data_IF_072809817889
#
_entry.id   IF_072809817889
#
_cell.length_a   1.000
_cell.length_b   1.000
_cell.length_c   1.000
_cell.angle_alpha   90.00
_cell.angle_beta   90.00
_cell.angle_gamma   90.00
#
_symmetry.space_group_name_H-M   'P 1'
#
loop_
_entity.id
_entity.type
_entity.pdbx_description
1 polymer ?
#
# COMPACT_ATOMS: atom_id res chain seq x y z
N UNK A 1 -22.09 23.03 -7.73
CA UNK A 1 -21.47 23.46 -6.46
C UNK A 1 -20.37 24.48 -6.51
N UNK A 2 -20.75 26.01 -5.82
CA UNK A 2 -19.67 26.84 -6.15
C UNK A 2 -18.52 26.64 -5.65
N UNK A 3 -17.32 27.41 -5.66
CA UNK A 3 -15.75 27.22 -5.38
C UNK A 3 -15.86 27.65 -3.73
N UNK A 4 -16.63 28.68 -3.30
CA UNK A 4 -16.91 29.20 -1.53
C UNK A 4 -17.61 27.64 -1.29
N UNK A 5 -18.90 26.94 -1.58
CA UNK A 5 -19.29 26.00 -1.17
C UNK A 5 -18.53 24.99 -0.98
N UNK A 6 -17.38 24.70 -2.07
CA UNK A 6 -16.49 23.57 -1.79
C UNK A 6 -15.65 23.83 -0.69
N UNK A 7 -14.81 25.35 -0.61
CA UNK A 7 -14.34 25.53 1.03
C UNK A 7 -14.95 25.46 1.76
N UNK A 8 -16.17 25.95 2.12
CA UNK A 8 -16.60 25.43 3.31
C UNK A 8 -17.18 23.95 3.30
N UNK A 9 -16.66 23.50 2.76
CA UNK A 9 -17.51 22.08 2.92
C UNK A 9 -15.55 21.43 3.21
N UNK A 10 -14.87 21.74 2.52
CA UNK A 10 -13.66 21.70 3.12
C UNK A 10 -13.10 21.70 4.35
N UNK A 11 -13.57 22.91 4.59
CA UNK A 11 -13.14 22.78 6.76
C UNK A 11 -14.27 22.32 7.24
N UNK A 12 -15.40 22.01 6.98
CA UNK A 12 -16.41 21.11 8.17
C UNK A 12 -15.62 20.09 7.67
N UNK A 13 -14.98 19.50 6.32
CA UNK A 13 -14.56 17.83 6.58
C UNK A 13 -13.39 17.82 7.77
N UNK A 14 -12.70 19.01 7.79
CA UNK A 14 -10.88 19.14 8.16
C UNK A 14 -11.87 19.03 9.54
N UNK A 15 -12.64 19.23 10.35
CA UNK A 15 -13.15 19.52 11.42
C UNK A 15 -13.42 18.12 11.98
N UNK A 16 -14.31 17.82 11.06
CA UNK A 16 -15.12 16.24 11.49
C UNK A 16 -13.75 15.38 11.82
N UNK A 17 -12.87 15.15 10.79
CA UNK A 17 -11.49 14.89 10.76
C UNK A 17 -10.54 14.83 11.91
N UNK A 18 -10.28 16.15 12.64
CA UNK A 18 -9.58 16.44 13.75
C UNK A 18 -10.35 15.83 14.93
N UNK A 19 -11.58 16.44 14.90
CA UNK A 19 -12.61 15.70 16.14
C UNK A 19 -12.32 14.30 16.00
N UNK A 20 -12.40 13.08 15.59
CA UNK A 20 -12.13 11.87 15.89
C UNK A 20 -10.70 11.45 16.02
N UNK A 21 -10.03 12.02 15.28
CA UNK A 21 -8.51 11.88 15.87
C UNK A 21 -8.31 12.37 17.06
N UNK A 22 -8.34 13.91 17.38
CA UNK A 22 -8.60 13.91 19.17
C UNK A 22 -9.27 12.83 20.09
N UNK A 23 -10.41 12.44 19.31
CA UNK A 23 -11.02 11.43 20.23
C UNK A 23 -10.15 9.94 20.22
N UNK A 24 -9.92 9.58 19.15
CA UNK A 24 -8.71 8.44 19.36
C UNK A 24 -7.44 9.02 20.09
N UNK A 25 -6.84 10.13 19.97
CA UNK A 25 -5.56 10.44 20.93
C UNK A 25 -6.22 10.78 22.45
N UNK A 26 -7.29 11.08 22.83
CA UNK A 26 -7.47 11.49 24.41
C UNK A 26 -8.01 9.78 24.96
N UNK A 27 -8.98 8.82 23.91
CA UNK A 27 -9.88 7.92 24.66
C UNK A 27 -9.60 6.32 24.41
N UNK A 28 -8.34 6.23 23.28
CA UNK A 28 -7.94 4.74 23.03
C UNK A 28 -6.47 4.63 22.62
N UNK A 29 -5.96 5.94 22.68
CA UNK A 29 -4.13 5.74 22.41
C UNK A 29 -3.51 5.36 23.78
N UNK A 30 -2.77 4.46 23.65
CA UNK A 30 -1.61 3.95 22.31
C UNK A 30 -3.06 2.43 21.27
N UNK A 31 -3.55 1.88 22.32
CA UNK A 31 -4.41 1.04 21.68
C UNK A 31 -4.89 1.39 20.27
N UNK A 32 -5.39 -0.06 19.31
CA UNK A 32 -5.81 -0.14 18.12
C UNK A 32 -7.16 0.71 17.58
N UNK A 33 -7.96 0.79 17.64
CA UNK A 33 -8.70 1.12 17.73
C UNK A 33 -10.04 2.00 19.30
N UNK A 34 -11.03 2.92 18.65
CA UNK A 34 -11.69 3.74 19.81
C UNK A 34 -13.03 2.92 20.20
N UNK A 35 -13.38 2.44 20.95
CA UNK A 35 -14.79 2.66 21.39
C UNK A 35 -15.94 3.27 21.65
N UNK A 36 -16.33 4.11 20.78
CA UNK A 36 -17.08 5.39 20.73
C UNK A 36 -18.03 5.64 21.81
N UNK A 37 -18.80 4.25 21.99
CA UNK A 37 -20.15 4.73 22.91
C UNK A 37 -19.31 4.14 24.62
N UNK A 38 -18.18 3.71 24.78
CA UNK A 38 -17.40 2.95 26.17
C UNK A 38 -16.15 3.98 26.59
N UNK A 39 -16.12 5.17 25.73
CA UNK A 39 -14.93 5.79 25.62
C UNK A 39 -13.77 5.39 25.94
N UNK A 40 -13.83 3.58 25.04
CA UNK A 40 -12.54 2.73 25.79
C UNK A 40 -11.77 2.24 24.55
N UNK A 41 -10.14 1.90 24.89
CA UNK A 41 -9.61 1.37 23.76
C UNK A 41 -9.93 -0.18 23.29
N UNK A 42 -9.77 0.11 21.99
CA UNK A 42 -10.25 -1.37 21.62
C UNK A 42 -8.59 -1.96 20.57
N UNK A 43 -8.97 -3.57 20.46
CA UNK A 43 -7.98 -4.23 19.49
C UNK A 43 -8.50 -4.54 18.25
N UNK A 44 -7.77 -3.91 17.20
CA UNK A 44 -8.42 -4.12 15.88
C UNK A 44 -8.50 -5.81 15.40
N UNK A 45 -9.17 -6.79 15.61
CA UNK A 45 -9.41 -8.10 15.52
C UNK A 45 -8.95 -8.63 14.37
N UNK A 46 -8.49 -7.96 13.14
CA UNK A 46 -7.41 -8.68 12.38
C UNK A 46 -6.03 -8.80 12.09
N UNK A 47 -5.59 -7.57 12.95
CA UNK A 47 -4.15 -6.74 12.99
C UNK A 47 -3.96 -7.48 14.61
N UNK A 48 -4.28 -6.89 15.57
CA UNK A 48 -3.91 -7.17 16.59
C UNK A 48 -2.82 -6.93 17.31
N UNK A 49 -2.10 -5.55 16.78
CA UNK A 49 -0.95 -4.89 17.33
C UNK A 49 -1.75 -3.11 17.56
N UNK A 50 -0.87 -2.79 18.49
CA UNK A 50 -1.48 -1.29 18.85
C UNK A 50 -1.25 -0.19 17.76
N UNK A 51 -1.75 1.20 18.03
CA UNK A 51 -1.19 2.06 16.83
C UNK A 51 -1.95 1.81 15.50
N UNK A 52 -2.63 1.13 15.09
CA UNK A 52 -3.28 1.16 14.33
C UNK A 52 -3.74 2.37 13.29
N UNK A 53 -5.06 2.46 14.09
CA UNK A 53 -5.50 3.98 13.31
C UNK A 53 -4.81 5.08 13.78
N UNK A 54 -3.74 5.25 14.49
CA UNK A 54 -2.42 6.51 14.03
C UNK A 54 -1.76 6.25 13.00
N UNK A 55 -1.72 4.85 12.35
CA UNK A 55 -1.08 4.73 11.35
C UNK A 55 -1.91 5.32 10.00
N UNK A 56 -2.98 4.48 10.01
CA UNK A 56 -3.80 4.61 9.17
C UNK A 56 -4.32 6.41 9.21
N UNK A 57 -3.83 7.45 10.32
CA UNK A 57 -3.97 8.61 10.47
C UNK A 57 -3.10 9.09 9.60
N UNK A 58 -1.89 8.86 9.46
CA UNK A 58 -0.97 9.84 9.33
C UNK A 58 -0.42 10.76 7.91
N UNK A 59 -0.87 9.65 6.82
CA UNK A 59 -1.42 10.63 5.31
C UNK A 59 -2.25 11.50 5.67
N UNK A 60 -3.54 11.77 6.14
CA UNK A 60 -4.60 12.30 6.11
C UNK A 60 -4.24 13.61 6.89
N UNK A 61 -2.99 13.52 8.17
CA UNK A 61 -2.56 14.27 8.65
C UNK A 61 -1.70 14.77 7.90
N UNK A 62 -0.68 14.70 7.08
CA UNK A 62 0.51 15.11 6.11
C UNK A 62 -0.33 16.30 5.26
N UNK A 63 -1.71 15.75 4.45
CA UNK A 63 -2.49 15.70 3.70
C UNK A 63 -3.26 17.32 4.16
N UNK A 64 -3.62 16.98 5.60
CA UNK A 64 -4.46 18.18 5.72
C UNK A 64 -3.47 19.49 6.13
N UNK A 65 -2.15 19.43 6.05
CA UNK A 65 -0.86 20.47 6.20
C UNK A 65 -0.59 20.58 7.59
N UNK A 66 -1.12 19.59 8.75
CA UNK A 66 -0.86 19.56 10.45
C UNK A 66 0.60 19.16 10.15
N UNK A 67 1.55 19.50 10.00
CA UNK A 67 3.09 19.49 9.83
C UNK A 67 3.57 18.93 11.59
N UNK A 68 3.42 20.02 12.40
CA UNK A 68 3.44 19.54 13.81
C UNK A 68 2.70 18.44 14.68
N UNK A 69 1.22 18.04 14.02
CA UNK A 69 0.78 17.18 14.41
C UNK A 69 1.05 15.63 13.49
N UNK A 70 1.63 15.72 12.63
CA UNK A 70 2.20 14.94 11.76
C UNK A 70 3.53 14.24 12.20
N UNK A 71 4.58 15.02 12.60
CA UNK A 71 5.71 14.70 13.03
C UNK A 71 5.68 14.33 14.56
N UNK A 72 4.68 14.74 15.20
CA UNK A 72 4.41 13.96 16.66
C UNK A 72 3.98 12.85 16.59
N UNK A 73 3.18 12.41 15.72
CA UNK A 73 2.26 11.09 14.96
C UNK A 73 3.48 10.22 14.41
N UNK A 74 4.25 10.20 13.34
CA UNK A 74 5.02 9.87 13.43
C UNK A 74 6.51 9.52 14.49
N UNK A 75 6.84 10.28 14.76
CA UNK A 75 7.20 9.88 16.20
C UNK A 75 6.75 8.80 18.00
N UNK A 76 5.38 8.78 17.73
CA UNK A 76 4.67 8.05 18.66
C UNK A 76 4.56 6.48 17.86
N UNK A 77 4.10 6.48 16.66
CA UNK A 77 4.47 5.22 15.77
C UNK A 77 5.59 5.12 16.16
N UNK A 78 6.88 5.67 15.48
CA UNK A 78 8.46 5.09 15.53
C UNK A 78 8.76 4.34 16.96
N UNK A 79 8.51 4.63 17.82
CA UNK A 79 8.58 4.28 19.05
C UNK A 79 7.83 3.84 19.71
N UNK A 80 6.09 3.53 19.43
CA UNK A 80 5.80 2.57 19.99
C UNK A 80 5.27 1.05 18.99
N UNK A 81 5.18 1.18 17.77
CA UNK A 81 4.76 -0.05 16.72
C UNK A 81 5.65 -1.24 16.89
N UNK A 82 5.44 -2.28 17.43
CA UNK A 82 6.11 -3.20 17.59
C UNK A 82 5.86 -4.17 16.61
N UNK A 83 6.26 -4.44 15.23
CA UNK A 83 6.17 -5.22 14.02
C UNK A 83 6.78 -6.60 14.15
N UNK A 84 7.38 -6.82 15.27
CA UNK A 84 7.61 -8.34 15.43
C UNK A 84 7.11 -8.43 16.83
N UNK A 85 5.95 -8.39 17.04
CA UNK A 85 5.15 -8.73 17.91
C UNK A 85 4.77 -10.29 18.03
N UNK A 86 4.91 -10.98 19.23
CA UNK A 86 4.11 -12.35 19.29
C UNK A 86 2.74 -12.48 18.80
N UNK A 87 2.40 -11.58 18.29
CA UNK A 87 0.89 -11.87 17.39
C UNK A 87 0.58 -12.45 16.23
N UNK A 88 -0.52 -13.07 15.91
CA UNK A 88 -0.97 -13.65 14.77
C UNK A 88 -2.18 -12.33 13.82
N UNK A 89 -2.06 -12.20 13.04
CA UNK A 89 -2.31 -10.82 12.31
C UNK A 89 -2.96 -11.40 10.75
N UNK A 90 -3.91 -10.54 10.22
CA UNK A 90 -3.87 -11.11 8.87
C UNK A 90 -2.90 -10.57 8.02
N UNK A 91 -2.81 -11.16 7.10
CA UNK A 91 -1.59 -10.85 6.22
C UNK A 91 -1.93 -9.37 5.03
N UNK A 92 -3.79 -9.59 4.53
CA UNK A 92 -4.32 -8.64 4.26
C UNK A 92 -4.46 -6.76 4.80
N UNK A 93 -4.86 -7.34 5.85
CA UNK A 93 -5.17 -6.08 6.73
C UNK A 93 -4.29 -5.51 7.02
N UNK A 94 -3.02 -6.43 7.69
CA UNK A 94 -1.47 -5.82 8.00
C UNK A 94 -0.53 -4.85 6.55
N UNK A 95 -1.31 -5.60 5.48
CA UNK A 95 -0.50 -5.14 4.28
C UNK A 95 -1.45 -3.65 3.72
N UNK A 96 -2.74 -3.77 3.49
CA UNK A 96 -2.77 -2.44 2.89
C UNK A 96 -3.17 -1.43 3.95
N UNK A 97 -3.02 -1.37 5.45
CA UNK A 97 -3.51 -0.45 6.61
C UNK A 97 -1.84 0.07 7.17
N UNK A 98 -1.14 -1.15 7.72
CA UNK A 98 -0.28 -0.66 8.48
C UNK A 98 1.12 -0.35 7.07
N UNK A 99 1.38 -1.11 6.56
CA UNK A 99 2.29 -1.16 5.68
C UNK A 99 1.75 0.10 4.48
N UNK A 100 0.84 0.01 3.76
CA UNK A 100 0.18 1.28 2.98
C UNK A 100 0.55 2.18 3.86
N UNK A 101 0.24 2.26 5.07
CA UNK A 101 0.25 3.70 5.73
C UNK A 101 1.73 4.25 6.07
N UNK A 102 2.09 3.55 6.56
CA UNK A 102 3.45 3.55 6.72
C UNK A 102 4.69 3.99 5.54
N UNK A 103 4.17 3.26 4.09
CA UNK A 103 4.85 3.97 3.00
C UNK A 103 4.10 4.97 2.52
N UNK A 104 2.98 5.65 2.99
CA UNK A 104 2.41 6.05 2.21
C UNK A 104 2.70 8.01 2.79
N UNK A 105 2.89 7.61 4.59
CA UNK A 105 3.10 8.53 5.10
C UNK A 105 4.71 8.76 5.12
N UNK A 106 5.70 7.69 4.74
CA UNK A 106 7.31 7.91 4.12
C UNK A 106 7.18 8.84 2.89
N UNK A 107 6.40 8.91 1.94
CA UNK A 107 6.43 9.32 0.50
C UNK A 107 6.23 10.68 0.95
N UNK A 108 5.06 11.04 1.88
CA UNK A 108 5.20 12.40 2.22
C UNK A 108 5.76 13.18 2.76
N UNK A 109 6.31 12.49 3.99
CA UNK A 109 7.55 13.46 4.93
C UNK A 109 9.21 13.61 4.44
N UNK A 110 9.13 12.95 3.27
CA UNK A 110 10.19 12.56 1.79
C UNK A 110 10.32 13.58 0.69
N UNK A 111 8.72 14.61 0.81
CA UNK A 111 8.48 15.35 -0.37
C UNK A 111 8.66 16.78 0.27
N UNK A 112 9.90 17.30 -0.56
CA UNK A 112 9.99 18.55 0.13
C UNK A 112 9.24 19.78 -0.03
N UNK A 113 8.41 19.41 -1.15
CA UNK A 113 6.99 20.43 -1.78
C UNK A 113 5.98 20.74 -0.93
N UNK A 114 5.69 19.63 0.27
CA UNK A 114 4.79 19.17 1.44
C UNK A 114 5.32 20.44 2.67
N UNK A 115 6.63 20.45 3.23
CA UNK A 115 7.10 21.41 3.87
C UNK A 115 6.94 20.74 5.32
N UNK A 116 6.53 19.36 5.18
CA UNK A 116 6.10 18.28 6.14
C UNK A 116 7.94 18.34 7.04
N UNK A 117 9.30 18.19 6.37
CA UNK A 117 10.23 18.14 7.51
C UNK A 117 11.13 18.98 6.22
N UNK A 118 12.39 19.62 7.17
CA UNK A 118 13.41 20.09 6.32
C UNK A 118 13.78 19.58 5.13
N UNK A 119 14.05 19.77 4.23
CA UNK A 119 14.81 19.49 3.28
C UNK A 119 16.12 19.40 2.84
N UNK A 120 16.75 18.34 2.90
CA UNK A 120 18.20 18.19 2.77
C UNK A 120 18.90 19.13 2.10
N UNK A 121 19.76 20.40 2.91
CA UNK A 121 20.64 21.11 2.29
C UNK A 121 22.00 20.47 1.76
N UNK A 122 22.03 20.91 0.45
CA UNK A 122 23.18 20.06 -0.17
C UNK A 122 24.48 20.24 0.67
N UNK A 123 24.92 19.24 1.31
CA UNK A 123 26.31 18.57 2.01
C UNK A 123 26.90 17.41 1.59
N UNK A 124 27.21 16.88 0.42
CA UNK A 124 27.55 15.51 0.35
C UNK A 124 28.52 15.20 1.32
N UNK A 125 27.88 13.14 1.58
CA UNK A 125 28.40 12.56 2.18
C UNK A 125 27.98 11.62 1.50
N UNK A 126 28.15 10.92 0.17
CA UNK A 126 28.05 10.21 -0.76
C UNK A 126 27.89 8.67 -0.27
N UNK A 127 27.07 7.98 0.39
CA UNK A 127 26.75 6.22 0.66
C UNK A 127 26.72 6.04 -0.52
N UNK A 128 27.90 5.81 -1.34
CA UNK A 128 27.52 4.85 -2.97
C UNK A 128 26.47 4.88 -3.67
N UNK A 129 26.85 6.33 -4.28
CA UNK A 129 25.93 6.65 -5.69
C UNK A 129 26.11 4.83 -7.02
N UNK A 130 25.54 3.99 -6.75
CA UNK A 130 25.90 3.72 -8.12
C UNK A 130 24.32 3.83 -8.83
N UNK A 131 24.60 5.05 -9.57
CA UNK A 131 23.83 6.26 -10.49
C UNK A 131 22.69 4.99 -10.54
N UNK A 132 21.38 5.06 -10.19
CA UNK A 132 20.36 4.55 -10.98
C UNK A 132 19.05 5.63 -10.41
N UNK A 133 19.38 6.86 -11.07
CA UNK A 133 17.99 8.05 -11.43
C UNK A 133 16.53 7.22 -11.93
N UNK A 134 16.18 6.41 -11.04
CA UNK A 134 14.71 5.99 -11.96
C UNK A 134 14.16 6.68 -13.27
N UNK A 135 14.50 6.11 -13.72
CA UNK A 135 13.84 6.43 -15.02
C UNK A 135 13.09 4.48 -15.15
N UNK A 136 11.78 4.63 -15.14
CA UNK A 136 11.08 3.15 -15.56
C UNK A 136 11.08 3.08 -17.12
N UNK A 137 12.01 3.21 -17.54
CA UNK A 137 12.25 2.56 -19.23
C UNK A 137 13.59 1.86 -19.24
N UNK A 138 13.26 0.87 -19.81
CA UNK A 138 14.43 -0.17 -20.34
C UNK A 138 15.00 -1.13 -18.85
N UNK A 139 14.14 -2.58 -19.27
CA UNK A 139 14.28 -3.71 -19.70
C UNK A 139 13.71 -4.69 -20.57
N UNK A 140 13.91 -4.66 -21.51
CA UNK A 140 12.68 -5.86 -22.81
C UNK A 140 13.69 -5.99 -24.13
N UNK A 141 15.03 -6.68 -23.74
CA UNK A 141 15.87 -7.13 -25.01
C UNK A 141 15.35 -9.07 -25.13
N UNK A 142 14.47 -9.04 -26.56
CA UNK A 142 14.52 -10.37 -27.42
C UNK A 142 15.21 -11.89 -26.91
N UNK A 143 13.76 -12.21 -27.23
CA UNK A 143 14.37 -13.73 -27.63
C UNK A 143 12.87 -13.79 -28.99
N UNK A 144 13.36 -14.39 -30.07
CA UNK A 144 13.06 -13.81 -31.21
C UNK A 144 11.64 -15.39 -31.39
N UNK A 145 11.04 -15.13 -32.22
CA UNK A 145 9.85 -16.47 -32.71
C UNK A 145 8.70 -15.62 -34.07
N UNK A 146 9.44 -15.78 -34.80
CA UNK A 146 8.28 -15.45 -35.72
C UNK A 146 7.29 -16.39 -36.71
N UNK A 147 6.11 -15.86 -36.55
CA UNK A 147 5.03 -16.67 -37.52
C UNK A 147 4.16 -15.52 -37.92
N UNK A 148 4.14 -15.21 -39.36
CA UNK A 148 3.51 -14.70 -40.30
C UNK A 148 1.97 -15.26 -40.42
N UNK A 149 1.03 -14.08 -40.60
CA UNK A 149 -0.27 -14.34 -41.26
C UNK A 149 -0.55 -13.11 -41.63
N UNK A 150 -0.89 -12.54 -42.56
CA UNK A 150 -2.54 -11.77 -43.47
C UNK A 150 -2.54 -10.62 -42.57
N UNK A 151 -2.37 -9.83 -43.80
CA UNK A 151 -2.65 -7.75 -43.48
C UNK A 151 -4.22 -7.35 -43.81
N UNK A 152 -4.93 -6.60 -43.50
CA UNK A 152 -5.98 -6.13 -43.81
C UNK A 152 -6.00 -4.75 -43.32
N UNK A 153 -5.69 -3.56 -44.50
CA UNK A 153 -7.00 -2.60 -44.69
C UNK A 153 -5.99 -1.46 -43.69
N UNK A 154 -5.69 -0.16 -44.85
CA UNK A 154 -5.43 1.01 -44.02
C UNK A 154 -7.07 1.29 -44.18
N UNK A 155 -7.54 2.39 -43.26
CA UNK A 155 -7.78 3.50 -43.20
C UNK A 155 -7.56 4.33 -42.03
N UNK A 156 -6.82 5.52 -42.49
CA UNK A 156 -6.94 6.76 -41.56
C UNK A 156 -8.19 7.34 -41.84
N UNK A 157 -8.84 7.56 -40.25
CA UNK A 157 -9.61 8.92 -39.83
C UNK A 157 -9.21 9.35 -38.57
N UNK A 158 -8.54 11.03 -38.64
CA UNK A 158 -8.16 11.76 -37.33
C UNK A 158 -9.70 12.06 -36.68
N UNK A 159 -9.77 11.19 -35.68
CA UNK A 159 -10.41 12.32 -34.69
C UNK A 159 -10.10 12.59 -33.36
N UNK A 160 -9.79 14.11 -33.30
CA UNK A 160 -10.32 14.80 -32.00
C UNK A 160 -9.68 14.70 -30.74
N UNK A 161 -8.50 14.87 -30.11
CA UNK A 161 -8.37 15.21 -28.71
C UNK A 161 -9.13 15.33 -27.82
N UNK A 162 -10.07 14.35 -27.49
CA UNK A 162 -10.67 13.92 -25.91
C UNK A 162 -9.40 14.21 -24.88
N UNK A 163 -8.99 15.12 -24.89
CA UNK A 163 -8.88 15.74 -22.91
C UNK A 163 -9.38 16.02 -21.98
N UNK A 164 -9.18 14.70 -21.35
CA UNK A 164 -9.41 14.56 -19.77
C UNK A 164 -9.26 15.81 -19.52
N UNK A 165 -10.72 17.64 -19.31
CA UNK A 165 -10.88 18.53 -18.55
C UNK A 165 -11.41 17.93 -17.49
N UNK A 166 -10.70 17.82 -16.12
CA UNK A 166 -11.34 17.54 -14.91
C UNK A 166 -10.74 17.44 -13.67
N UNK A 167 -9.61 18.00 -13.55
CA UNK A 167 -8.81 18.47 -12.36
C UNK A 167 -7.96 19.43 -12.44
N UNK A 168 -8.70 20.56 -11.61
CA UNK A 168 -7.71 21.71 -11.58
C UNK A 168 -6.38 21.85 -11.36
N UNK A 169 -5.12 22.74 -11.97
CA UNK A 169 -4.11 22.54 -12.11
C UNK A 169 -3.73 23.77 -10.76
N UNK A 170 -5.01 23.85 -9.81
CA UNK A 170 -4.67 24.86 -8.27
C UNK A 170 -4.68 23.74 -7.20
N UNK A 171 -4.10 22.63 -7.18
CA UNK A 171 -4.06 21.48 -5.97
C UNK A 171 -2.53 22.48 -4.79
N UNK A 172 -1.55 22.63 -5.70
CA UNK A 172 -0.27 22.91 -5.22
C UNK A 172 0.01 24.03 -4.59
N UNK A 173 -1.14 24.83 -4.84
CA UNK A 173 -0.56 26.32 -4.53
C UNK A 173 -1.26 26.85 -2.94
N UNK A 174 -2.22 25.98 -2.99
CA UNK A 174 -3.67 26.40 -1.92
C UNK A 174 -2.56 25.69 -0.67
N UNK A 175 -1.74 24.78 -0.62
CA UNK A 175 -0.87 24.18 0.75
C UNK A 175 0.21 24.93 1.10
N UNK A 176 0.71 25.53 0.06
CA UNK A 176 1.93 26.40 0.60
C UNK A 176 1.44 27.24 1.33
N UNK A 177 0.85 27.98 1.36
CA UNK A 177 0.34 29.49 2.12
C UNK A 177 -0.37 29.85 3.39
N UNK A 178 -0.74 28.33 3.92
CA UNK A 178 -0.90 28.28 5.56
C UNK A 178 -0.65 28.07 6.79
N UNK A 179 0.86 28.18 6.38
CA UNK A 179 1.59 27.99 7.85
C UNK A 179 1.72 29.48 8.22
N UNK A 180 0.45 29.68 9.11
CA UNK A 180 0.78 31.00 9.83
C UNK A 180 0.71 31.12 11.55
N UNK A 181 1.69 30.90 12.73
CA UNK A 181 1.87 31.24 13.40
C UNK A 181 0.94 30.66 15.12
N UNK A 182 1.83 29.15 15.17
CA UNK A 182 1.84 29.07 16.86
C UNK A 182 3.29 29.32 17.22
N UNK A 183 3.32 30.47 17.52
CA UNK A 183 4.54 30.26 18.58
C UNK A 183 4.93 29.30 20.02
N UNK A 184 5.45 28.37 19.44
CA UNK A 184 5.84 27.22 20.17
C UNK A 184 6.74 26.27 19.87
N UNK A 185 7.79 26.48 19.95
CA UNK A 185 8.96 25.57 19.31
C UNK A 185 8.86 25.26 18.09
N UNK A 186 9.15 26.13 16.86
CA UNK A 186 9.84 25.80 15.83
C UNK A 186 11.47 24.92 15.97
N UNK A 187 11.34 24.10 16.43
CA UNK A 187 12.48 23.03 16.02
C UNK A 187 12.17 22.29 14.67
N UNK A 188 13.14 22.79 13.92
CA UNK A 188 13.49 22.90 12.48
C UNK A 188 14.01 21.10 12.61
N UNK A 189 13.20 20.08 12.50
CA UNK A 189 13.21 18.75 12.46
C UNK A 189 13.42 17.92 11.04
N UNK A 190 14.41 17.27 11.07
CA UNK A 190 14.76 16.32 10.15
C UNK A 190 14.27 14.76 9.96
N UNK A 191 13.76 14.70 9.02
CA UNK A 191 12.98 12.86 8.99
C UNK A 191 14.12 12.22 8.36
N UNK A 192 14.13 10.80 9.28
CA UNK A 192 15.56 10.03 9.57
C UNK A 192 14.74 8.58 8.22
N UNK A 193 13.61 8.16 8.29
CA UNK A 193 13.71 7.61 6.92
C UNK A 193 12.60 6.54 8.20
N UNK A 194 12.67 6.61 9.44
CA UNK A 194 11.79 5.37 10.50
C UNK A 194 10.86 4.47 10.34
N UNK A 195 9.70 5.43 9.41
CA UNK A 195 8.97 4.30 8.80
C UNK A 195 9.42 3.66 7.51
N UNK A 196 10.14 4.20 6.61
CA UNK A 196 10.42 2.60 5.89
C UNK A 196 11.27 1.44 6.89
N UNK A 197 11.71 2.08 7.60
CA UNK A 197 12.83 0.55 8.65
C UNK A 197 11.32 0.02 9.14
N UNK A 198 10.10 0.45 9.46
CA UNK A 198 9.51 -0.34 9.94
C UNK A 198 8.74 -0.91 8.66
N UNK A 199 7.95 -0.15 8.07
CA UNK A 199 7.72 -1.09 6.70
C UNK A 199 8.44 -2.16 5.99
N UNK A 200 9.74 -2.46 6.10
CA UNK A 200 10.77 -3.59 5.71
C UNK A 200 10.53 -4.52 6.19
N UNK A 201 10.66 -3.99 7.99
CA UNK A 201 10.17 -4.68 8.94
C UNK A 201 9.40 -5.89 8.94
N UNK A 202 8.15 -5.34 8.82
CA UNK A 202 6.87 -5.79 9.00
C UNK A 202 6.35 -6.69 7.63
N UNK A 203 7.45 -6.25 6.33
CA UNK A 203 7.04 -6.72 5.28
C UNK A 203 8.09 -7.80 5.32
N UNK A 204 9.15 -8.03 6.10
CA UNK A 204 9.72 -9.37 5.96
C UNK A 204 8.99 -9.84 7.16
N UNK A 205 8.40 -10.08 8.39
CA UNK A 205 6.93 -10.83 8.88
C UNK A 205 5.98 -11.02 8.35
N UNK A 206 5.57 -10.85 7.15
CA UNK A 206 4.51 -11.36 5.80
C UNK A 206 4.78 -12.07 4.81
N UNK A 207 6.43 -12.04 4.02
CA UNK A 207 6.82 -13.32 3.53
C UNK A 207 6.49 -14.46 3.85
N UNK A 208 6.82 -15.25 5.07
CA UNK A 208 6.25 -16.77 5.07
C UNK A 208 4.76 -17.16 4.99
N UNK A 209 4.02 -16.32 4.41
CA UNK A 209 2.65 -16.58 4.21
C UNK A 209 2.69 -16.69 2.97
N UNK A 210 3.63 -16.41 2.02
CA UNK A 210 3.47 -16.66 0.51
C UNK A 210 4.31 -17.96 0.59
N UNK A 211 5.15 -18.69 1.56
CA UNK A 211 5.29 -20.21 1.53
C UNK A 211 4.51 -21.21 1.07
N UNK A 212 3.96 -21.58 -0.07
CA UNK A 212 3.01 -22.66 -0.43
C UNK A 212 3.51 -23.31 -1.73
N UNK A 213 3.05 -24.07 -2.02
CA UNK A 213 3.15 -25.40 -2.99
C UNK A 213 2.29 -24.53 -4.53
N UNK A 214 1.48 -23.25 -4.46
CA UNK A 214 0.83 -23.07 -5.71
C UNK A 214 1.26 -22.02 -6.24
N UNK A 215 2.37 -21.46 -6.10
CA UNK A 215 3.79 -20.47 -6.83
C UNK A 215 3.59 -21.15 -8.47
N UNK A 216 4.23 -20.18 -9.21
CA UNK A 216 4.38 -20.57 -11.00
C UNK A 216 5.97 -20.76 -10.81
N UNK A 217 6.35 -22.02 -11.46
CA UNK A 217 5.89 -22.54 -12.33
C UNK A 217 6.65 -23.75 -12.21
N UNK A 218 5.42 -25.44 -12.52
CA UNK A 218 6.32 -26.58 -13.03
C UNK A 218 7.07 -27.37 -12.16
N UNK A 219 7.77 -26.89 -11.14
CA UNK A 219 8.88 -27.15 -10.43
C UNK A 219 8.64 -27.84 -8.90
N UNK A 220 8.82 -28.26 -8.18
CA UNK A 220 8.84 -29.08 -7.28
C UNK A 220 9.28 -28.22 -6.51
N UNK A 221 10.05 -26.80 -6.07
CA UNK A 221 10.78 -25.94 -5.47
C UNK A 221 9.94 -24.78 -4.47
N UNK A 222 9.73 -25.60 -3.46
CA UNK A 222 8.92 -24.58 -2.16
C UNK A 222 9.87 -23.73 -1.83
N UNK A 223 11.33 -23.36 -2.40
CA UNK A 223 11.76 -22.34 -2.03
C UNK A 223 11.62 -20.89 -1.77
N UNK A 224 10.43 -20.72 -3.77
CA UNK A 224 10.01 -19.82 -3.69
C UNK A 224 8.82 -19.16 -2.99
N UNK A 225 9.29 -17.84 -2.66
CA UNK A 225 8.60 -16.99 -2.15
C UNK A 225 6.98 -16.28 -2.97
N UNK A 226 6.29 -17.29 -3.76
CA UNK A 226 5.79 -16.64 -4.72
C UNK A 226 3.93 -17.60 -5.03
N UNK A 227 3.84 -18.38 -3.83
CA UNK A 227 2.70 -18.70 -3.50
C UNK A 227 1.29 -17.80 -3.35
N UNK A 228 0.55 -18.60 -3.37
CA UNK A 228 -0.84 -17.83 -3.27
C UNK A 228 -1.25 -17.81 -1.58
N UNK A 229 -0.67 -16.64 -0.67
CA UNK A 229 -0.10 -16.77 0.43
C UNK A 229 -1.37 -17.04 1.80
N UNK A 230 -1.35 -17.50 2.68
CA UNK A 230 -2.28 -17.84 3.78
C UNK A 230 -2.98 -16.35 4.14
N UNK A 231 -4.21 -16.67 4.93
CA UNK A 231 -4.27 -15.36 5.18
C UNK A 231 -3.65 -14.85 6.71
N UNK A 232 -3.36 -15.70 7.41
CA UNK A 232 -2.72 -15.45 9.19
C UNK A 232 -1.01 -15.52 9.20
N UNK A 233 -0.46 -14.73 9.44
CA UNK A 233 1.00 -14.98 10.20
C UNK A 233 1.06 -14.59 11.09
N UNK A 234 2.26 -15.39 11.95
CA UNK A 234 2.05 -14.55 13.14
C UNK A 234 3.54 -13.72 12.87
N UNK A 235 3.88 -12.36 13.34
CA UNK A 235 4.72 -11.92 12.79
C UNK A 235 5.95 -11.81 13.62
N UNK A 236 6.31 -12.89 14.89
CA UNK A 236 7.62 -13.67 15.57
C UNK A 236 7.67 -14.80 14.65
N UNK A 237 6.62 -15.35 14.95
CA UNK A 237 6.40 -17.29 14.54
C UNK A 237 6.68 -17.54 13.08
N UNK A 238 5.88 -17.01 12.46
CA UNK A 238 5.69 -17.41 10.46
C UNK A 238 4.27 -17.67 10.83
N UNK A 239 4.19 -18.73 9.93
CA UNK A 239 2.33 -19.17 9.89
C UNK A 239 1.95 -19.73 10.67
N UNK A 240 0.55 -19.87 11.63
CA UNK A 240 0.19 -20.78 12.68
C UNK A 240 0.43 -22.00 12.31
N UNK A 241 0.92 -22.57 13.47
CA UNK A 241 -0.02 -24.38 13.20
C UNK A 241 -1.72 -24.38 13.02
N UNK A 242 -1.77 -24.78 11.88
CA UNK A 242 -2.88 -25.26 11.69
C UNK A 242 -4.12 -23.97 10.78
N UNK A 243 -3.03 -22.74 10.61
CA UNK A 243 -3.64 -22.56 9.68
C UNK A 243 -5.22 -22.35 8.76
N UNK A 244 -5.89 -21.99 8.81
CA UNK A 244 -6.79 -22.56 7.42
C UNK A 244 -5.88 -22.02 5.99
N UNK A 245 -6.28 -23.22 5.52
CA UNK A 245 -5.43 -22.69 3.51
C UNK A 245 -6.36 -22.13 2.75
N UNK A 246 -7.64 -21.91 3.14
CA UNK A 246 -8.20 -20.91 3.16
C UNK A 246 -8.28 -19.42 2.70
N UNK A 247 -8.26 -19.29 1.45
CA UNK A 247 -7.60 -17.39 1.26
C UNK A 247 -8.73 -16.69 0.27
N UNK A 248 -9.06 -15.71 0.54
CA UNK A 248 -10.00 -15.04 -0.38
C UNK A 248 -9.14 -14.29 -1.68
N UNK A 249 -10.08 -14.47 -2.38
CA UNK A 249 -8.97 -13.28 -3.64
C UNK A 249 -8.54 -12.23 -3.77
N UNK A 250 -8.79 -11.46 -2.85
CA UNK A 250 -8.91 -9.94 -2.42
C UNK A 250 -7.69 -9.84 -1.45
N UNK A 251 -7.92 -11.02 -0.35
CA UNK A 251 -6.85 -11.12 0.38
C UNK A 251 -5.19 -11.91 0.11
N UNK A 252 -5.44 -12.78 -1.00
CA UNK A 252 -4.60 -13.50 -1.26
C UNK A 252 -3.73 -12.24 -2.42
N UNK A 253 -4.57 -11.52 -3.32
CA UNK A 253 -3.77 -10.83 -4.51
C UNK A 253 -3.87 -9.08 -4.23
N UNK A 254 -4.37 -8.61 -3.09
CA UNK A 254 -4.68 -7.10 -2.75
C UNK A 254 -2.91 -7.15 -2.12
N UNK A 255 -2.03 -7.13 -2.22
CA UNK A 255 -0.27 -6.95 -1.91
C UNK A 255 0.51 -6.43 -2.70
N UNK A 256 0.24 -6.07 -4.27
CA UNK A 256 0.85 -6.36 -5.08
C UNK A 256 1.56 -4.62 -4.61
N UNK A 257 0.96 -3.60 -5.04
CA UNK A 257 0.62 -2.14 -4.68
C UNK A 257 2.20 -1.77 -3.86
N UNK A 258 1.95 -2.37 -2.32
CA UNK A 258 2.51 -2.01 -0.93
C UNK A 258 4.09 -2.38 -1.57
N UNK A 259 3.49 -4.17 -1.57
CA UNK A 259 5.14 -4.67 -1.61
C UNK A 259 6.01 -4.22 -2.77
N UNK A 260 5.65 -3.98 -3.71
CA UNK A 260 6.49 -3.45 -5.02
C UNK A 260 6.58 -1.68 -4.71
N UNK A 261 6.05 -0.96 -4.13
CA UNK A 261 6.43 0.45 -3.68
C UNK A 261 7.41 0.00 -2.57
N UNK A 262 7.54 -0.92 -1.82
CA UNK A 262 8.47 -1.45 -0.62
C UNK A 262 10.00 -2.18 -1.53
N UNK A 263 9.29 -2.31 -2.48
CA UNK A 263 10.80 -2.93 -3.03
C UNK A 263 11.38 -2.19 -4.23
N UNK A 264 10.69 -1.13 -4.24
CA UNK A 264 11.47 -0.30 -4.89
C UNK A 264 12.03 1.08 -4.23
N UNK A 265 11.50 1.48 -2.70
CA UNK A 265 12.79 2.12 -1.48
C UNK A 265 13.63 1.53 -1.22
N UNK A 266 13.21 -0.03 -0.72
CA UNK A 266 14.34 -0.56 -0.47
C UNK A 266 15.60 -1.19 -1.34
N UNK A 267 15.15 -1.30 -2.48
CA UNK A 267 15.95 -2.38 -3.47
C UNK A 267 15.83 -4.24 -3.54
N UNK A 268 15.50 -3.78 -2.65
CA UNK A 268 14.68 -5.59 -2.40
C UNK A 268 13.87 -5.88 -2.95
N UNK A 269 14.01 -7.00 -4.26
CA UNK A 269 13.06 -6.93 -5.36
C UNK A 269 12.26 -8.18 -4.30
N UNK A 270 12.67 -8.91 -3.20
CA UNK A 270 11.44 -10.43 -2.61
C UNK A 270 10.05 -9.92 -2.53
N UNK A 271 10.01 -8.72 -2.07
CA UNK A 271 8.56 -8.04 -1.83
C UNK A 271 7.49 -8.10 -3.19
N UNK A 272 8.32 -7.68 -4.03
CA UNK A 272 7.48 -7.45 -5.61
C UNK A 272 7.01 -8.53 -5.99
N UNK A 273 8.41 -9.78 -6.18
CA UNK A 273 8.16 -11.09 -6.68
C UNK A 273 7.30 -11.97 -6.06
N UNK A 274 7.17 -11.61 -4.89
CA UNK A 274 6.45 -12.50 -3.88
C UNK A 274 4.80 -12.02 -4.05
N UNK A 275 4.36 -10.95 -4.10
CA UNK A 275 2.93 -10.43 -4.44
C UNK A 275 2.62 -10.55 -5.95
N UNK A 276 3.73 -10.40 -7.18
CA UNK A 276 3.34 -10.63 -8.03
C UNK A 276 3.49 -12.01 -8.74
N UNK A 277 4.19 -12.55 -8.01
CA UNK A 277 4.36 -14.44 -7.95
C UNK A 277 2.65 -14.80 -7.27
N UNK A 278 1.93 -14.36 -6.58
CA UNK A 278 0.40 -14.73 -5.73
C UNK A 278 -0.63 -14.21 -6.74
N UNK A 279 0.05 -12.88 -7.17
CA UNK A 279 -1.57 -12.56 -8.61
C UNK A 279 -1.32 -13.37 -9.97
N UNK A 280 0.09 -13.91 -10.28
CA UNK A 280 0.09 -14.85 -11.52
C UNK A 280 -0.44 -16.17 -11.17
N UNK A 281 -0.23 -16.66 -9.83
CA UNK A 281 -0.73 -18.16 -9.05
C UNK A 281 -2.04 -17.85 -9.35
N UNK A 282 -3.15 -16.51 -8.93
CA UNK A 282 -4.74 -17.39 -8.62
C UNK A 282 -4.57 -16.75 -10.13
N UNK A 283 -4.29 -15.79 -11.47
CA UNK A 283 -4.59 -15.63 -12.66
C UNK A 283 -4.07 -17.00 -13.90
N UNK A 284 -3.85 -17.72 -13.42
CA UNK A 284 -3.34 -19.35 -13.86
C UNK A 284 -4.35 -20.04 -13.45
N UNK A 285 -5.35 -19.98 -12.81
CA UNK A 285 -6.51 -20.58 -12.13
C UNK A 285 -7.67 -20.11 -12.70
N UNK A 286 -7.86 -19.55 -13.45
CA UNK A 286 -8.75 -19.11 -14.10
C UNK A 286 -10.14 -20.42 -14.81
N UNK A 287 -11.11 -20.26 -14.52
CA UNK A 287 -12.11 -21.27 -15.11
C UNK A 287 -11.77 -20.93 -16.59
N UNK A 288 -11.23 -22.29 -17.03
CA UNK A 288 -11.10 -22.68 -18.55
C UNK A 288 -12.39 -22.27 -19.78
N UNK A 289 -13.33 -22.09 -19.04
CA UNK A 289 -14.54 -22.25 -20.08
C UNK A 289 -14.83 -20.62 -20.00
N UNK A 290 -14.77 -19.80 -18.94
CA UNK A 290 -15.05 -18.46 -18.81
C UNK A 290 -13.80 -17.39 -18.42
N UNK A 291 -12.58 -17.78 -18.35
CA UNK A 291 -11.24 -16.90 -17.77
C UNK A 291 -11.83 -15.95 -16.65
N UNK A 292 -12.59 -16.69 -16.05
CA UNK A 292 -12.87 -16.10 -14.68
C UNK A 292 -12.40 -17.29 -13.43
N UNK A 293 -12.56 -16.17 -12.14
CA UNK A 293 -11.65 -15.85 -10.97
C UNK A 293 -12.90 -16.71 -9.97
N UNK A 294 -12.56 -17.75 -8.94
CA UNK A 294 -13.51 -17.65 -7.88
C UNK A 294 -13.33 -16.73 -6.55
N UNK A 295 -14.16 -16.68 -5.68
CA UNK A 295 -14.02 -16.06 -4.50
C UNK A 295 -13.05 -16.24 -3.40
N UNK A 296 -13.38 -17.39 -2.92
CA UNK A 296 -11.98 -18.47 -1.99
C UNK A 296 -11.45 -19.74 -2.96
N UNK A 297 -9.92 -19.85 -2.59
CA UNK A 297 -9.16 -20.98 -2.90
C UNK A 297 -7.99 -21.59 -1.93
N UNK A 298 -7.79 -22.91 -1.64
CA UNK A 298 -7.30 -23.46 -0.73
C UNK A 298 -5.47 -23.43 -1.63
N UNK A 299 -5.31 -22.13 -0.82
CA UNK A 299 -3.41 -22.08 -0.98
C UNK A 299 -2.50 -23.52 -1.31
N UNK A 300 -2.89 -24.40 -0.90
CA UNK A 300 -1.73 -25.40 -1.03
C UNK A 300 -2.26 -26.30 -2.09
N UNK A 301 -3.83 -26.04 -2.54
CA UNK A 301 -3.93 -27.35 -3.69
C UNK A 301 -4.53 -26.66 -4.86
N UNK A 302 -4.81 -25.48 -5.08
CA UNK A 302 -4.76 -24.45 -5.92
C UNK A 302 -6.48 -24.64 -5.98
N UNK A 303 -7.04 -24.87 -5.29
CA UNK A 303 -8.56 -25.61 -5.55
C UNK A 303 -9.68 -24.11 -5.26
N UNK A 304 -10.07 -23.67 -6.29
CA UNK A 304 -11.71 -22.99 -5.76
C UNK A 304 -12.50 -23.52 -4.88
N UNK A 305 -12.71 -23.06 -3.41
CA UNK A 305 -13.52 -23.59 -2.62
C UNK A 305 -14.72 -22.68 -2.38
N UNK A 306 -15.13 -21.33 -2.98
CA UNK A 306 -15.96 -20.60 -3.44
C UNK A 306 -16.13 -20.66 -4.84
N UNK A 307 -16.33 -20.77 -6.07
CA UNK A 307 -16.29 -20.85 -7.27
C UNK A 307 -17.30 -19.50 -7.96
N UNK A 308 -18.09 -18.68 -7.15
CA UNK A 308 -18.75 -18.06 -7.96
C UNK A 308 -17.78 -16.36 -7.94
N UNK A 309 -17.87 -16.08 -8.75
CA UNK A 309 -17.37 -15.05 -9.47
C UNK A 309 -17.74 -13.41 -9.09
N UNK A 310 -17.01 -12.60 -8.77
CA UNK A 310 -17.85 -11.33 -8.09
C UNK A 310 -16.86 -10.33 -7.85
N UNK A 311 -17.09 -9.09 -8.36
CA UNK A 311 -16.24 -8.03 -7.73
C UNK A 311 -16.69 -7.44 -6.93
N UNK A 312 -17.32 -7.92 -5.65
CA UNK A 312 -18.16 -7.52 -4.70
C UNK A 312 -16.94 -8.39 -3.58
N UNK A 313 -17.36 -8.36 -2.18
CA UNK A 313 -17.01 -9.16 -1.27
C UNK A 313 -16.19 -9.81 -1.31
N UNK A 314 -14.47 -10.19 -1.01
CA UNK A 314 -13.57 -11.19 -1.59
C UNK A 314 -12.95 -11.10 -2.77
N UNK A 315 -13.65 -10.34 -3.50
CA UNK A 315 -12.98 -10.21 -5.04
C UNK A 315 -12.76 -9.30 -5.43
N UNK A 316 -13.29 -7.81 -5.06
CA UNK A 316 -13.49 -6.29 -5.03
C UNK A 316 -11.60 -6.08 -5.51
N UNK A 317 -10.71 -5.82 -3.97
CA UNK A 317 -9.56 -5.24 -4.31
C UNK A 317 -8.63 -6.07 -5.38
N UNK A 318 -8.65 -7.17 -5.71
CA UNK A 318 -7.98 -7.74 -6.63
C UNK A 318 -7.98 -7.02 -7.83
N UNK A 319 -9.16 -7.02 -8.71
CA UNK A 319 -9.47 -6.47 -9.63
C UNK A 319 -8.85 -4.58 -9.77
N UNK A 320 -9.15 -4.02 -8.19
CA UNK A 320 -8.66 -3.07 -8.61
C UNK A 320 -6.89 -2.73 -8.28
N UNK A 321 -6.33 -3.88 -7.87
CA UNK A 321 -4.95 -3.73 -7.57
C UNK A 321 -4.93 -3.68 -8.68
N UNK A 322 -4.99 -4.71 -9.78
CA UNK A 322 -4.58 -5.12 -11.43
C UNK A 322 -4.34 -3.75 -11.97
N UNK A 323 -5.62 -3.05 -11.30
CA UNK A 323 -5.45 -1.59 -12.02
C UNK A 323 -4.51 -0.42 -11.73
N UNK A 324 -4.30 -0.47 -10.54
CA UNK A 324 -3.60 0.49 -9.66
C UNK A 324 -2.25 -0.03 -10.77
N UNK A 325 -1.77 -1.42 -10.39
CA UNK A 325 -0.46 -1.49 -11.21
C UNK A 325 -0.12 -1.56 -12.02
N UNK A 326 -1.31 -1.52 -13.33
CA UNK A 326 -1.00 -1.10 -14.56
C UNK A 326 -0.71 0.58 -14.67
N UNK A 327 -1.66 1.54 -14.03
CA UNK A 327 -1.09 2.74 -13.61
C UNK A 327 0.10 3.24 -12.85
N UNK A 328 0.67 2.49 -12.02
CA UNK A 328 1.87 2.40 -11.49
C UNK A 328 3.08 2.49 -12.29
N UNK A 329 3.17 1.15 -13.07
CA UNK A 329 4.25 0.66 -13.96
C UNK A 329 4.00 1.25 -15.41
N UNK A 330 2.99 1.54 -15.87
CA UNK A 330 2.44 2.59 -17.20
C UNK A 330 3.23 3.31 -17.02
N UNK A 331 3.87 4.00 -18.58
CA UNK A 331 4.18 5.66 -18.65
C UNK A 331 2.48 6.02 -19.01
N UNK A 332 1.67 6.49 -18.26
CA UNK A 332 0.36 6.83 -18.51
C UNK A 332 0.91 8.28 -18.98
N UNK A 333 1.22 7.99 -20.41
CA UNK A 333 1.85 9.27 -21.45
C UNK A 333 0.97 10.53 -21.55
#
# INVERSE_FOLDING_TARGET
MTRERRLELREEIREMFIHSYDGYMRHAFPGGELLPLSCGSGELHLVKVPLVTLVDSLDALAIMGNATEFRRAVRLVSDGLDVEADADVSVFESNIRILGGLLSAHLLATNPDLGLYRSHGGGGRCVGDNGNGVRFSDRGGNAAGERSVGGYGQDRESDEKGGFRGLDDDWSEEIGHRAEEGEGESGEEQYDGELLVLAERLGRRLLPAFKTPTGSLGGCDVTQLSGIPYGTVNLKRGVPKGETTISSLAGAGSLTVEFSVLSALTGDGVFAEAAEGAVKALFDRRSAALGLLGKHIDSKTGVWTETQSSIGTNGDSFYEYLLKMYVLWGDVG
#
